data_IF_584730281741
#
_entry.id   IF_584730281741
#
_cell.length_a   1.000
_cell.length_b   1.000
_cell.length_c   1.000
_cell.angle_alpha   90.00
_cell.angle_beta   90.00
_cell.angle_gamma   90.00
#
_symmetry.space_group_name_H-M   'P 1'
#
loop_
_entity.id
_entity.type
_entity.pdbx_description
1 polymer ?
#
# COMPACT_ATOMS: atom_id res chain seq x y z
N UNK A 1 0.44 12.86 4.01
CA UNK A 1 -0.44 11.68 4.22
C UNK A 1 0.12 11.70 5.53
N UNK A 2 1.50 11.08 5.80
CA UNK A 2 1.77 10.81 7.04
C UNK A 2 2.09 11.97 7.72
N UNK A 3 1.83 13.02 7.59
CA UNK A 3 1.75 14.52 8.38
C UNK A 3 0.88 14.30 8.92
N UNK A 4 -0.51 14.71 8.17
CA UNK A 4 -2.08 14.41 8.55
C UNK A 4 -2.41 13.29 9.50
N UNK A 5 -1.99 11.98 10.08
CA UNK A 5 -1.62 10.91 10.61
C UNK A 5 -0.82 11.84 11.95
N UNK A 6 0.57 12.02 12.02
CA UNK A 6 1.20 13.00 12.32
C UNK A 6 0.35 14.08 13.20
N UNK A 7 -0.22 15.11 12.59
CA UNK A 7 -1.03 15.74 13.28
C UNK A 7 -2.29 15.75 13.90
N UNK A 8 -2.71 14.54 13.68
CA UNK A 8 -4.38 14.45 14.21
C UNK A 8 -4.31 12.79 15.44
N UNK A 9 -3.31 12.44 14.86
CA UNK A 9 -2.94 10.91 16.34
C UNK A 9 -1.63 11.16 17.12
N UNK A 10 -0.22 11.88 16.50
CA UNK A 10 0.72 11.71 16.96
C UNK A 10 1.07 13.27 17.59
N UNK A 11 0.14 13.45 18.22
CA UNK A 11 0.94 14.67 19.30
C UNK A 11 1.54 14.56 20.01
N UNK A 12 3.23 15.39 20.13
CA UNK A 12 4.27 15.52 20.51
C UNK A 12 5.26 14.51 19.71
N UNK A 13 5.10 13.81 19.11
CA UNK A 13 5.87 12.51 18.54
C UNK A 13 7.22 13.50 17.92
N UNK A 14 8.04 13.54 17.69
CA UNK A 14 8.98 13.67 16.78
C UNK A 14 9.40 12.34 15.75
N UNK A 15 9.15 12.57 14.25
CA UNK A 15 9.39 11.45 13.40
C UNK A 15 10.80 11.40 13.28
N UNK A 16 11.09 10.25 13.13
CA UNK A 16 12.18 10.27 12.10
C UNK A 16 12.49 10.48 11.28
N UNK A 17 13.51 11.82 10.57
CA UNK A 17 13.02 11.66 8.87
C UNK A 17 14.20 10.76 8.12
N UNK A 18 13.55 10.27 7.31
CA UNK A 18 13.54 9.38 6.46
C UNK A 18 13.29 9.29 5.12
N UNK A 19 14.12 9.26 4.25
CA UNK A 19 13.92 8.93 2.61
C UNK A 19 12.46 7.99 2.60
N UNK A 20 12.27 7.08 3.78
CA UNK A 20 11.57 5.95 3.47
C UNK A 20 10.15 6.32 4.44
N UNK A 21 10.48 7.26 4.25
CA UNK A 21 9.14 8.23 5.29
C UNK A 21 7.64 8.23 4.35
N UNK A 22 8.19 8.78 3.08
CA UNK A 22 6.90 8.78 1.97
C UNK A 22 6.48 7.01 1.12
N UNK A 23 7.16 6.15 1.29
CA UNK A 23 7.61 5.33 0.78
C UNK A 23 5.84 4.36 1.06
N UNK A 24 5.13 4.22 2.19
CA UNK A 24 3.74 3.31 2.08
C UNK A 24 3.03 4.28 1.41
N UNK A 25 3.43 5.98 1.00
CA UNK A 25 2.42 6.69 0.23
C UNK A 25 2.56 6.46 -0.66
N UNK A 26 3.51 6.57 -1.55
CA UNK A 26 3.79 6.18 -3.19
C UNK A 26 3.75 4.79 -3.25
N UNK A 27 3.63 3.69 -2.84
CA UNK A 27 3.01 2.36 -2.79
C UNK A 27 1.38 2.45 -3.03
N UNK A 28 0.73 3.43 -1.80
CA UNK A 28 -0.64 3.73 -2.07
C UNK A 28 -1.05 4.42 -3.24
N UNK A 29 -0.04 4.84 -3.88
CA UNK A 29 -0.53 5.70 -4.86
C UNK A 29 -0.36 4.89 -6.21
N UNK A 30 0.46 4.19 -6.46
CA UNK A 30 0.34 2.96 -7.10
C UNK A 30 -0.51 2.23 -6.76
N UNK A 31 -1.00 1.46 -6.01
CA UNK A 31 -1.95 0.51 -6.13
C UNK A 31 -3.31 1.92 -6.30
N UNK A 32 -3.81 2.55 -6.22
CA UNK A 32 -4.36 3.43 -6.13
C UNK A 32 -4.85 3.43 -7.94
N UNK A 33 -3.57 3.85 -8.47
CA UNK A 33 -3.42 4.05 -9.77
C UNK A 33 -4.00 2.72 -10.71
N UNK A 34 -3.82 2.18 -10.09
CA UNK A 34 -4.24 0.54 -10.56
C UNK A 34 -5.15 0.18 -10.55
N UNK A 35 -5.94 0.13 -9.46
CA UNK A 35 -7.26 0.14 -8.89
C UNK A 35 -8.42 0.57 -9.88
N UNK A 36 -7.72 2.15 -10.21
CA UNK A 36 -8.77 3.24 -10.75
C UNK A 36 -8.51 2.82 -12.41
N UNK A 37 -7.45 2.32 -12.88
CA UNK A 37 -6.95 2.03 -14.11
C UNK A 37 -8.40 2.36 -15.02
N UNK A 38 -8.89 0.62 -15.18
CA UNK A 38 -10.28 0.65 -16.27
C UNK A 38 -11.34 1.95 -16.25
N UNK A 39 -11.21 2.31 -15.04
CA UNK A 39 -12.11 3.45 -14.64
C UNK A 39 -11.70 4.55 -15.34
N UNK A 40 -10.47 5.23 -15.29
CA UNK A 40 -9.57 6.33 -15.31
C UNK A 40 -9.45 6.58 -17.37
N UNK A 41 -9.21 5.11 -17.69
CA UNK A 41 -9.03 4.70 -19.22
C UNK A 41 -10.20 5.02 -19.88
N UNK A 42 -11.57 4.87 -19.37
CA UNK A 42 -13.25 4.51 -19.71
C UNK A 42 -13.34 6.66 -19.61
N UNK A 43 -12.48 7.42 -18.75
CA UNK A 43 -13.38 8.39 -18.74
C UNK A 43 -12.06 9.15 -19.62
N UNK A 44 -11.05 8.69 -20.12
CA UNK A 44 -10.12 8.82 -21.25
C UNK A 44 -8.74 9.70 -19.96
N UNK A 45 -8.45 9.24 -19.32
CA UNK A 45 -7.27 9.36 -18.26
C UNK A 45 -6.34 8.02 -18.58
N UNK A 46 -5.15 7.99 -19.16
CA UNK A 46 -4.50 7.42 -18.98
C UNK A 46 -2.92 7.12 -17.48
N UNK A 47 -3.01 6.39 -17.11
CA UNK A 47 -2.16 6.15 -16.20
C UNK A 47 -1.15 5.01 -16.59
N UNK A 48 -0.81 4.77 -17.78
CA UNK A 48 0.04 3.79 -18.44
C UNK A 48 0.90 4.48 -18.98
N UNK A 49 2.58 5.33 -18.68
CA UNK A 49 3.38 5.26 -19.77
C UNK A 49 2.55 5.23 -21.06
N UNK A 50 2.81 6.69 -21.86
CA UNK A 50 2.93 6.43 -23.27
C UNK A 50 3.96 5.81 -24.30
N UNK A 51 5.41 5.85 -23.41
CA UNK A 51 6.52 5.33 -24.17
C UNK A 51 6.30 3.57 -24.15
N UNK A 52 5.54 3.30 -23.15
CA UNK A 52 5.53 2.00 -22.78
C UNK A 52 4.39 1.64 -23.82
N UNK A 53 3.47 1.74 -24.08
CA UNK A 53 1.95 1.79 -25.12
C UNK A 53 2.80 1.64 -26.67
N UNK A 54 3.61 2.61 -26.92
CA UNK A 54 4.26 2.31 -28.51
C UNK A 54 5.44 1.54 -28.26
N UNK A 55 6.00 1.40 -27.20
CA UNK A 55 6.77 -0.01 -27.67
C UNK A 55 6.44 -1.15 -27.43
N UNK A 56 5.09 -1.17 -27.33
CA UNK A 56 4.40 -2.25 -27.25
C UNK A 56 3.66 -2.48 -28.01
N UNK A 57 3.07 -1.73 -28.45
CA UNK A 57 2.10 -1.58 -29.73
C UNK A 57 0.50 -1.79 -29.08
N UNK A 58 0.52 -0.74 -27.79
CA UNK A 58 -0.88 -1.02 -27.19
C UNK A 58 -1.52 0.23 -27.25
N UNK A 59 -3.09 -0.07 -26.88
CA UNK A 59 -3.87 0.91 -26.61
C UNK A 59 -4.28 0.69 -25.24
N UNK A 60 -4.30 2.48 -24.56
CA UNK A 60 -4.56 2.22 -23.51
C UNK A 60 -5.54 1.68 -22.26
N UNK A 61 -6.82 0.53 -23.75
CA UNK A 61 -7.53 -0.02 -23.12
C UNK A 61 -7.63 -1.83 -23.09
N UNK A 62 -5.90 -2.12 -23.82
CA UNK A 62 -5.92 -3.13 -24.01
C UNK A 62 -5.60 -3.76 -22.89
N UNK A 63 -6.12 -4.38 -21.79
CA UNK A 63 -5.99 -4.89 -20.45
C UNK A 63 -5.49 -6.22 -20.30
N UNK A 64 -6.16 -6.95 -21.33
CA UNK A 64 -6.44 -8.48 -21.22
C UNK A 64 -4.86 -9.07 -21.84
N UNK A 65 -3.86 -7.86 -22.61
CA UNK A 65 -2.65 -8.47 -23.29
C UNK A 65 -1.31 -8.81 -22.60
N UNK A 66 -0.83 -9.87 -22.89
CA UNK A 66 0.38 -10.18 -22.37
C UNK A 66 1.35 -8.71 -21.90
N UNK A 67 1.91 -7.83 -22.59
CA UNK A 67 2.47 -6.99 -22.24
C UNK A 67 1.96 -5.84 -21.43
N UNK A 68 0.70 -5.34 -21.27
CA UNK A 68 0.14 -4.77 -20.19
C UNK A 68 0.05 -6.03 -19.00
N UNK A 69 -0.51 -6.96 -19.10
CA UNK A 69 -0.40 -7.78 -17.55
C UNK A 69 1.48 -7.87 -16.87
N UNK A 70 2.38 -7.71 -17.68
CA UNK A 70 3.53 -7.80 -17.61
C UNK A 70 3.74 -6.22 -17.05
N UNK A 71 3.34 -5.16 -17.59
CA UNK A 71 3.46 -3.87 -17.14
C UNK A 71 2.67 -3.76 -15.21
N UNK A 72 2.00 -4.37 -15.41
CA UNK A 72 0.81 -4.10 -14.16
C UNK A 72 1.77 -4.94 -13.13
N UNK A 73 2.09 -6.22 -13.42
CA UNK A 73 2.78 -6.93 -12.57
C UNK A 73 4.40 -6.16 -12.31
N UNK A 74 5.31 -5.42 -12.76
CA UNK A 74 6.12 -4.71 -12.50
C UNK A 74 5.63 -3.61 -11.28
N UNK A 75 4.18 -2.67 -11.55
CA UNK A 75 4.16 -1.67 -10.66
C UNK A 75 3.72 -2.66 -9.21
N UNK A 76 3.13 -3.57 -9.48
CA UNK A 76 2.51 -4.52 -7.96
C UNK A 76 3.78 -5.00 -7.04
N UNK A 77 4.90 -5.58 -8.07
CA UNK A 77 6.15 -5.53 -7.64
C UNK A 77 7.02 -4.63 -6.96
N UNK A 78 6.72 -3.14 -7.64
CA UNK A 78 7.24 -2.00 -6.87
C UNK A 78 6.29 -1.33 -5.54
N UNK A 79 5.22 -1.49 -5.93
CA UNK A 79 4.24 -1.26 -4.39
C UNK A 79 4.49 -2.04 -3.03
N UNK A 80 4.76 -3.45 -3.57
CA UNK A 80 5.05 -4.25 -2.66
C UNK A 80 6.43 -4.19 -1.65
N UNK A 81 7.48 -3.91 -2.73
CA UNK A 81 8.81 -3.58 -2.16
C UNK A 81 8.69 -1.85 -1.42
N UNK A 82 7.88 -1.06 -2.39
CA UNK A 82 7.44 0.46 -1.14
C UNK A 82 7.06 0.29 0.14
N UNK A 83 5.83 -0.76 0.44
CA UNK A 83 5.16 -0.88 1.41
C UNK A 83 6.22 -2.04 2.29
N UNK A 84 7.04 -2.86 1.81
CA UNK A 84 7.95 -3.70 2.85
C UNK A 84 8.64 -2.48 3.80
N UNK A 85 9.39 -1.33 2.34
CA UNK A 85 10.67 -0.60 3.18
C UNK A 85 9.80 0.91 4.35
N UNK A 86 8.05 0.56 3.57
CA UNK A 86 7.49 1.78 4.96
C UNK A 86 7.09 1.30 5.97
N UNK A 87 6.58 -0.02 6.05
CA UNK A 87 6.60 -0.75 7.11
C UNK A 87 7.69 -0.66 8.22
N UNK A 88 8.91 -1.14 7.67
CA UNK A 88 10.04 -0.96 8.02
C UNK A 88 10.10 0.72 9.08
N UNK A 89 9.83 1.46 8.05
CA UNK A 89 9.82 3.20 8.37
C UNK A 89 8.96 2.97 9.98
N UNK A 90 7.74 2.44 9.55
CA UNK A 90 6.75 2.48 10.78
C UNK A 90 6.93 1.96 12.30
N UNK A 91 7.53 0.29 11.46
CA UNK A 91 8.42 -0.12 13.07
C UNK A 91 9.62 0.65 14.14
N UNK A 92 9.80 1.98 13.60
CA UNK A 92 10.63 3.27 14.32
C UNK A 92 9.99 3.86 14.65
N UNK A 93 8.91 4.24 14.27
CA UNK A 93 7.94 5.04 15.10
C UNK A 93 7.65 4.33 16.87
N UNK A 94 7.74 5.65 17.20
CA UNK A 94 8.27 4.93 18.73
C UNK A 94 6.71 5.14 19.16
N UNK A 95 5.91 5.85 18.84
CA UNK A 95 4.16 6.11 19.25
C UNK A 95 3.20 4.93 18.50
N UNK A 96 3.03 4.18 19.56
CA UNK A 96 2.15 2.48 19.03
C UNK A 96 0.79 3.10 18.42
N UNK A 97 0.23 3.86 18.83
CA UNK A 97 -1.06 4.20 17.70
C UNK A 97 -0.89 5.09 16.29
N UNK A 98 0.16 5.23 16.57
CA UNK A 98 0.89 6.00 14.85
C UNK A 98 1.20 4.39 13.98
N UNK A 99 1.81 3.40 15.06
CA UNK A 99 2.07 2.27 14.26
C UNK A 99 1.19 1.49 14.00
N UNK A 100 0.21 1.63 14.68
CA UNK A 100 -1.09 0.49 14.47
C UNK A 100 -2.01 0.79 12.90
N UNK A 101 -1.82 2.36 13.12
CA UNK A 101 -2.86 3.14 12.39
C UNK A 101 -1.74 3.23 10.75
N UNK A 102 -0.25 3.25 10.75
CA UNK A 102 0.56 3.21 9.65
C UNK A 102 -0.17 1.75 8.90
N UNK A 103 0.69 0.91 9.89
CA UNK A 103 0.33 -0.95 9.75
C UNK A 103 -1.11 -0.88 8.97
N UNK A 104 -2.54 -0.51 9.36
CA UNK A 104 -3.88 -0.42 8.84
C UNK A 104 -3.67 0.31 7.81
N UNK A 105 -3.12 1.37 7.37
CA UNK A 105 -3.20 2.28 5.79
C UNK A 105 -2.67 1.36 4.99
N UNK A 106 -1.15 0.44 5.34
CA UNK A 106 -0.69 -0.15 4.30
C UNK A 106 -1.48 -1.41 4.48
N UNK A 107 -2.40 -1.99 4.64
CA UNK A 107 -2.84 -3.50 4.45
C UNK A 107 -4.12 -3.41 3.91
N UNK A 108 -4.93 -1.79 4.07
CA UNK A 108 -6.17 -1.82 2.78
C UNK A 108 -5.60 -1.57 1.89
N UNK A 109 -4.74 -1.37 1.31
CA UNK A 109 -4.00 -1.44 -0.42
C UNK A 109 -3.15 -2.86 -0.26
N UNK A 110 -2.94 -3.39 0.38
CA UNK A 110 -2.21 -5.04 0.24
C UNK A 110 -3.44 -5.79 -0.17
N UNK A 111 -4.42 -5.83 0.29
CA UNK A 111 -5.57 -6.52 -0.27
C UNK A 111 -5.80 -6.01 -1.51
N UNK A 112 -5.91 -5.00 -2.11
CA UNK A 112 -6.48 -4.69 -3.61
C UNK A 112 -4.67 -5.11 -4.09
N UNK A 113 -3.69 -5.38 -3.68
CA UNK A 113 -2.54 -5.65 -4.35
C UNK A 113 -2.65 -7.17 -4.27
N UNK A 114 -3.57 -7.93 -3.79
CA UNK A 114 -3.65 -9.40 -3.47
C UNK A 114 -4.65 -9.66 -4.64
N UNK A 115 -5.55 -9.02 -4.59
CA UNK A 115 -6.65 -9.18 -5.32
C UNK A 115 -6.01 -8.83 -6.88
N UNK A 116 -5.17 -8.01 -6.97
CA UNK A 116 -4.68 -8.12 -8.37
C UNK A 116 -3.97 -9.88 -8.74
N UNK A 117 -3.51 -9.69 -7.70
CA UNK A 117 -2.34 -11.03 -7.68
C UNK A 117 -2.66 -12.20 -8.22
N UNK A 118 -4.14 -12.32 -7.55
CA UNK A 118 -5.04 -13.16 -7.54
C UNK A 118 -5.74 -13.09 -9.23
N UNK A 119 -6.13 -12.62 -9.68
CA UNK A 119 -6.20 -12.08 -10.91
C UNK A 119 -5.35 -12.52 -11.97
N UNK A 120 -4.12 -12.56 -11.88
CA UNK A 120 -3.30 -12.65 -12.69
C UNK A 120 -2.62 -11.59 -13.52
N UNK A 121 -2.53 -10.78 -13.12
CA UNK A 121 -2.13 -8.91 -13.06
C UNK A 121 -3.43 -8.67 -14.41
N UNK A 122 -4.25 -9.19 -14.19
CA UNK A 122 -5.94 -8.68 -14.77
C UNK A 122 -6.36 -7.57 -14.03
N UNK A 123 -6.82 -6.41 -14.44
CA UNK A 123 -7.51 -5.38 -13.65
C UNK A 123 -8.86 -5.33 -14.09
N UNK A 124 -9.46 -5.25 -12.75
CA UNK A 124 -10.96 -5.05 -12.94
C UNK A 124 -11.31 -3.51 -12.96
N UNK A 125 -12.87 -3.66 -13.41
CA UNK A 125 -13.86 -2.74 -13.30
C UNK A 125 -13.93 -1.73 -11.85
N UNK A 126 -14.07 -3.23 -10.63
CA UNK A 126 -14.21 -2.36 -9.57
C UNK A 126 -13.34 -3.74 -8.78
N UNK A 127 -12.51 -3.01 -7.98
CA UNK A 127 -11.96 -3.52 -6.48
C UNK A 127 -13.16 -3.84 -5.50
N UNK A 128 -13.64 -5.08 -4.72
CA UNK A 128 -14.16 -4.78 -3.60
C UNK A 128 -13.45 -4.02 -2.68
N UNK A 129 -14.00 -2.62 -2.08
CA UNK A 129 -13.22 -2.21 -0.84
C UNK A 129 -13.89 -3.10 0.53
N UNK A 130 -12.85 -3.72 1.28
CA UNK A 130 -12.99 -5.09 1.87
C UNK A 130 -14.08 -3.77 2.79
N UNK A 131 -15.48 -4.24 3.21
CA UNK A 131 -16.48 -4.36 3.96
C UNK A 131 -16.73 -5.24 4.88
N UNK A 132 -15.55 -4.95 5.49
CA UNK A 132 -15.64 -5.41 7.21
C UNK A 132 -15.62 -6.66 8.02
N UNK A 133 -14.97 -7.65 7.23
CA UNK A 133 -14.43 -9.18 7.82
C UNK A 133 -12.91 -9.55 7.50
N UNK A 134 -12.21 -10.17 6.45
CA UNK A 134 -11.21 -9.96 5.80
C UNK A 134 -9.96 -8.98 6.53
N UNK A 135 -10.26 -7.81 6.09
CA UNK A 135 -9.52 -6.64 6.78
C UNK A 135 -9.65 -6.84 8.33
N UNK A 136 -10.90 -6.70 8.80
CA UNK A 136 -11.02 -7.27 10.36
C UNK A 136 -10.34 -8.10 10.89
N UNK A 137 -10.38 -9.38 10.15
CA UNK A 137 -9.27 -10.46 10.63
C UNK A 137 -7.67 -10.14 10.86
N UNK A 138 -7.60 -9.45 9.87
CA UNK A 138 -6.22 -8.77 9.16
C UNK A 138 -5.82 -7.74 10.67
N UNK A 139 -6.56 -6.82 10.49
CA UNK A 139 -6.77 -5.76 11.98
C UNK A 139 -6.19 -6.11 13.31
N UNK A 140 -7.31 -7.17 13.42
CA UNK A 140 -7.39 -8.24 15.13
C UNK A 140 -5.62 -8.89 14.84
N UNK A 141 -5.00 -9.78 13.80
CA UNK A 141 -4.21 -10.10 13.55
C UNK A 141 -2.74 -9.41 14.08
N UNK A 142 -3.26 -7.96 13.24
CA UNK A 142 -1.88 -6.97 13.48
C UNK A 142 -2.18 -6.15 14.77
N UNK A 143 -2.87 -6.28 15.41
CA UNK A 143 -3.18 -5.67 16.65
C UNK A 143 -2.80 -6.35 17.39
N UNK A 144 -2.80 -8.06 17.53
CA UNK A 144 -2.32 -8.91 18.55
C UNK A 144 -1.17 -9.11 18.57
N UNK A 145 -0.47 -9.27 17.14
CA UNK A 145 1.13 -9.36 17.03
C UNK A 145 2.04 -7.78 16.98
N UNK A 146 1.13 -7.15 17.07
CA UNK A 146 1.87 -5.14 17.80
C UNK A 146 1.79 -5.13 19.31
N UNK A 147 1.03 -5.68 19.90
CA UNK A 147 0.88 -6.00 21.34
C UNK A 147 2.20 -6.73 21.92
N UNK A 148 1.78 -8.06 21.82
CA UNK A 148 3.00 -9.06 21.99
C UNK A 148 4.21 -8.90 21.55
N UNK A 149 4.28 -8.09 20.51
CA UNK A 149 6.11 -7.50 19.94
C UNK A 149 6.13 -6.36 21.21
N UNK A 150 5.03 -5.22 21.67
CA UNK A 150 5.29 -4.88 22.78
C UNK A 150 6.05 -4.96 23.94
N UNK A 151 4.94 -6.41 24.65
CA UNK A 151 5.16 -7.15 25.77
C UNK A 151 6.23 -7.74 25.53
N UNK A 152 6.63 -8.29 24.58
CA UNK A 152 8.28 -8.87 24.49
C UNK A 152 9.82 -8.41 24.55
N UNK A 153 9.22 -6.18 24.17
CA UNK A 153 10.49 -6.18 24.21
C UNK A 153 10.94 -5.94 25.87
N UNK A 154 11.83 -6.60 26.40
CA UNK A 154 12.14 -6.21 27.57
C UNK A 154 12.10 -4.46 27.82
N UNK A 155 11.51 -4.10 29.01
CA UNK A 155 11.66 -3.07 29.69
C UNK A 155 13.61 -2.75 29.94
N UNK A 156 14.14 -1.73 29.73
CA UNK A 156 15.11 -1.42 30.43
C UNK A 156 14.93 -1.11 31.86
N UNK A 157 14.77 -1.97 32.33
CA UNK A 157 14.86 -2.51 33.81
C UNK A 157 15.94 -1.30 34.27
N UNK A 158 15.36 -0.30 35.07
CA UNK A 158 16.21 0.40 36.23
C UNK A 158 17.70 0.69 35.96
N UNK A 159 18.06 1.73 36.00
CA UNK A 159 19.57 2.27 36.33
C UNK A 159 20.39 2.72 35.15
#
# INVERSE_FOLDING_TARGET
MMDALQYFIGNRCIYPASDFQYYAAVAARITHMLRDMVQDTNAGFFNIPREYLEAHLLDPGDFECVPYRSWVQERVNLARKLFQQGKRYIERVENLRCRIVGYWYCARFEIVLDAIESDEYLLRSAYNEPTSLSAWMQMMRLFLAVTLRHMTRPGNALL
#
